data_IF_036612873144
#
_entry.id   IF_036612873144
#
_cell.length_a   1.000
_cell.length_b   1.000
_cell.length_c   1.000
_cell.angle_alpha   90.00
_cell.angle_beta   90.00
_cell.angle_gamma   90.00
#
_symmetry.space_group_name_H-M   'P 1'
#
loop_
_entity.id
_entity.type
_entity.pdbx_description
1 polymer ?
#
# COMPACT_ATOMS: atom_id res chain seq x y z
N UNK A 1 7.40 -8.08 22.62
CA UNK A 1 7.44 -9.24 21.62
C UNK A 1 8.71 -9.57 21.70
N UNK A 2 9.74 -9.21 21.66
CA UNK A 2 11.05 -9.52 21.76
C UNK A 2 11.62 -10.46 22.30
N UNK A 3 11.95 -10.33 23.69
CA UNK A 3 11.49 -11.28 24.99
C UNK A 3 10.89 -12.70 24.79
N UNK A 4 9.79 -12.31 24.35
CA UNK A 4 9.28 -13.53 23.59
C UNK A 4 9.45 -14.71 22.76
N UNK A 5 10.02 -14.01 22.16
CA UNK A 5 10.57 -14.45 20.52
C UNK A 5 11.76 -15.27 21.44
N UNK A 6 12.58 -14.12 22.02
CA UNK A 6 13.81 -15.13 22.37
C UNK A 6 13.52 -16.37 23.64
N UNK A 7 12.75 -16.11 24.41
CA UNK A 7 12.04 -17.43 25.48
C UNK A 7 11.63 -18.39 25.06
N UNK A 8 10.82 -18.05 23.53
CA UNK A 8 10.00 -19.80 22.56
C UNK A 8 11.69 -20.59 22.64
N UNK A 9 13.00 -19.75 22.03
CA UNK A 9 14.26 -20.11 21.22
C UNK A 9 15.09 -20.53 22.47
N UNK A 10 14.77 -20.61 23.72
CA UNK A 10 15.36 -21.17 24.88
C UNK A 10 16.48 -20.01 24.87
N UNK A 11 16.87 -18.63 24.05
CA UNK A 11 17.79 -17.55 24.57
C UNK A 11 17.92 -17.29 25.74
N UNK A 12 19.25 -17.23 26.63
CA UNK A 12 19.17 -16.29 27.56
C UNK A 12 19.33 -14.81 27.33
N UNK A 13 19.56 -14.17 26.31
CA UNK A 13 20.04 -12.93 25.76
C UNK A 13 18.90 -12.69 24.78
N UNK A 14 19.01 -11.40 24.37
CA UNK A 14 18.09 -10.88 23.17
C UNK A 14 18.91 -10.63 22.23
N UNK A 15 18.87 -11.07 21.33
CA UNK A 15 19.67 -10.18 19.86
C UNK A 15 19.09 -9.99 18.66
N UNK A 16 20.07 -9.07 17.65
CA UNK A 16 19.17 -8.70 16.84
C UNK A 16 18.07 -9.54 15.62
N UNK A 17 18.34 -10.83 15.91
CA UNK A 17 17.47 -11.78 15.45
C UNK A 17 16.07 -11.96 15.97
N UNK A 18 16.67 -11.83 17.49
CA UNK A 18 14.84 -11.77 17.98
C UNK A 18 14.13 -10.38 17.96
N UNK A 19 14.72 -9.31 17.82
CA UNK A 19 14.26 -7.89 17.76
C UNK A 19 13.59 -7.87 15.94
N UNK A 20 14.21 -8.42 15.57
CA UNK A 20 13.93 -7.96 13.51
C UNK A 20 12.51 -9.39 13.39
N UNK A 21 12.47 -10.77 14.20
CA UNK A 21 11.56 -11.62 13.79
C UNK A 21 10.20 -10.82 14.69
N UNK A 22 10.30 -9.79 15.98
CA UNK A 22 9.27 -9.50 16.48
C UNK A 22 9.00 -8.27 15.65
N UNK A 23 9.84 -7.50 15.35
CA UNK A 23 9.30 -6.50 14.28
C UNK A 23 8.48 -7.12 13.02
N UNK A 24 9.12 -8.17 12.54
CA UNK A 24 8.33 -8.55 11.60
C UNK A 24 6.84 -9.53 11.84
N UNK A 25 6.85 -9.93 13.48
CA UNK A 25 5.69 -10.54 13.50
C UNK A 25 4.75 -9.36 13.73
N UNK A 26 4.87 -8.41 14.53
CA UNK A 26 3.98 -7.54 14.65
C UNK A 26 3.74 -6.70 13.87
N UNK A 27 4.12 -6.45 12.56
CA UNK A 27 3.55 -5.82 11.12
C UNK A 27 3.13 -7.29 10.30
N UNK A 28 3.33 -8.03 10.34
CA UNK A 28 2.73 -9.10 9.08
C UNK A 28 2.11 -10.07 9.81
N UNK A 29 2.36 -10.26 11.37
CA UNK A 29 2.08 -11.78 11.98
C UNK A 29 3.25 -12.79 12.10
N UNK A 30 2.62 -13.88 12.78
CA UNK A 30 3.66 -15.15 12.71
C UNK A 30 3.88 -15.91 11.15
N UNK A 31 5.32 -16.08 11.38
CA UNK A 31 5.22 -17.13 9.82
C UNK A 31 4.93 -18.12 9.90
N UNK A 32 4.19 -18.48 8.64
CA UNK A 32 3.87 -19.77 8.18
C UNK A 32 4.91 -20.52 8.10
N UNK A 33 5.88 -21.06 8.51
CA UNK A 33 6.67 -22.27 7.79
C UNK A 33 6.69 -23.47 7.53
N UNK A 34 5.12 -23.91 7.66
CA UNK A 34 4.37 -25.13 7.58
C UNK A 34 3.72 -24.98 6.18
N UNK A 35 3.45 -23.93 5.68
CA UNK A 35 3.09 -23.85 3.92
C UNK A 35 3.51 -23.92 3.15
N UNK A 36 3.65 -24.93 2.16
CA UNK A 36 4.38 -25.64 1.22
C UNK A 36 3.70 -24.74 -0.11
N UNK A 37 4.30 -23.69 -0.27
CA UNK A 37 3.84 -22.96 -1.63
C UNK A 37 4.43 -23.43 -2.59
N UNK A 38 3.54 -23.48 -4.13
CA UNK A 38 4.11 -23.75 -5.48
C UNK A 38 5.61 -22.78 -6.21
N UNK A 39 6.16 -23.32 -6.98
CA UNK A 39 6.69 -22.45 -7.55
C UNK A 39 6.31 -21.43 -8.22
N UNK A 40 4.99 -21.42 -8.76
CA UNK A 40 4.50 -20.63 -9.47
C UNK A 40 4.02 -19.44 -8.31
N UNK A 41 3.22 -19.92 -7.57
CA UNK A 41 2.85 -19.13 -6.12
C UNK A 41 4.16 -18.28 -5.57
N UNK A 42 5.18 -18.75 -5.74
CA UNK A 42 6.19 -17.85 -4.73
C UNK A 42 6.84 -17.27 -5.91
N UNK A 43 7.00 -17.32 -7.01
CA UNK A 43 7.36 -16.57 -8.32
C UNK A 43 6.64 -15.47 -8.16
N UNK A 44 5.14 -15.55 -8.25
CA UNK A 44 4.35 -14.40 -8.27
C UNK A 44 4.22 -13.18 -7.29
N UNK A 45 4.60 -13.87 -5.70
CA UNK A 45 4.89 -13.05 -4.99
C UNK A 45 6.35 -12.31 -5.41
N UNK A 46 7.06 -13.24 -5.73
CA UNK A 46 8.39 -12.36 -5.46
C UNK A 46 8.59 -11.66 -6.75
N UNK A 47 7.67 -11.66 -8.16
CA UNK A 47 7.30 -10.03 -9.05
C UNK A 47 6.44 -9.01 -7.81
N UNK A 48 5.90 -9.32 -7.61
CA UNK A 48 4.87 -8.73 -6.90
C UNK A 48 5.41 -7.82 -6.16
N UNK A 49 6.35 -8.22 -5.23
CA UNK A 49 6.98 -7.47 -3.87
C UNK A 49 7.80 -6.66 -4.61
N UNK A 50 8.94 -7.42 -6.05
CA UNK A 50 9.66 -6.69 -6.65
C UNK A 50 8.90 -4.98 -7.31
N UNK A 51 8.48 -5.52 -7.92
CA UNK A 51 7.17 -4.05 -8.30
C UNK A 51 7.56 -3.57 -7.08
N UNK A 52 6.79 -3.46 -5.95
CA UNK A 52 6.53 -2.56 -5.06
C UNK A 52 7.88 -1.99 -4.70
N UNK A 53 9.24 -2.51 -4.62
CA UNK A 53 10.46 -2.31 -4.61
C UNK A 53 10.96 -1.14 -6.03
N UNK A 54 10.60 -1.65 -6.86
CA UNK A 54 11.47 -1.10 -8.38
C UNK A 54 10.97 0.65 -8.24
N UNK A 55 9.68 0.00 -7.92
CA UNK A 55 8.51 1.62 -7.70
C UNK A 55 9.41 2.85 -7.13
N UNK A 56 9.24 2.14 -5.55
CA UNK A 56 9.97 3.14 -4.56
C UNK A 56 11.44 3.52 -4.47
N UNK A 57 12.19 2.22 -5.59
CA UNK A 57 13.39 2.56 -5.81
C UNK A 57 13.57 4.00 -6.53
N UNK A 58 12.12 4.04 -7.69
CA UNK A 58 12.47 5.25 -8.56
C UNK A 58 11.81 6.79 -8.60
N UNK A 59 10.97 6.51 -7.58
CA UNK A 59 10.25 7.43 -7.34
C UNK A 59 11.05 8.60 -5.88
N UNK A 60 11.30 9.35 -6.86
CA UNK A 60 12.30 10.76 -5.80
C UNK A 60 11.52 10.86 -4.50
N UNK A 61 10.19 11.11 -4.07
CA UNK A 61 9.18 11.19 -3.02
C UNK A 61 9.31 9.82 -2.35
N UNK A 62 9.39 8.43 -2.59
CA UNK A 62 8.91 7.09 -2.53
C UNK A 62 9.59 6.98 -0.96
N UNK A 63 8.81 6.24 -0.44
CA UNK A 63 9.45 5.99 0.84
C UNK A 63 10.90 4.86 0.72
N UNK A 64 11.59 4.90 1.42
CA UNK A 64 13.24 3.86 1.31
C UNK A 64 12.55 2.48 1.58
N UNK A 65 12.91 1.65 0.66
CA UNK A 65 12.36 0.32 0.61
C UNK A 65 13.68 -0.06 2.43
N UNK A 66 12.97 -0.81 3.56
CA UNK A 66 14.07 -0.62 4.51
C UNK A 66 13.97 -2.65 4.45
N UNK A 67 13.03 -3.26 3.67
CA UNK A 67 12.73 -4.80 4.09
C UNK A 67 12.09 -5.41 3.00
N UNK A 68 12.33 -6.32 1.95
CA UNK A 68 11.66 -7.23 1.45
C UNK A 68 11.51 -8.72 1.29
N UNK A 69 10.49 -9.26 1.77
CA UNK A 69 10.52 -10.55 1.88
C UNK A 69 9.44 -11.42 1.05
N UNK A 70 9.78 -12.60 0.61
CA UNK A 70 8.42 -13.49 0.09
C UNK A 70 8.49 -14.79 0.90
N UNK A 71 8.82 -14.37 2.07
CA UNK A 71 8.25 -15.14 3.42
C UNK A 71 6.75 -14.92 4.00
N UNK A 72 5.75 -15.76 3.72
CA UNK A 72 4.08 -15.89 3.92
C UNK A 72 4.07 -15.71 5.53
N UNK A 73 3.79 -14.17 5.85
CA UNK A 73 3.25 -14.29 7.31
C UNK A 73 1.68 -14.15 7.49
N UNK A 74 0.74 -14.34 8.42
CA UNK A 74 -0.18 -13.99 8.60
C UNK A 74 -1.14 -14.40 7.52
N UNK A 75 -1.92 -13.23 6.84
CA UNK A 75 -2.53 -13.03 5.59
C UNK A 75 -1.78 -13.13 4.38
N UNK A 76 -0.84 -12.23 4.92
CA UNK A 76 0.42 -12.02 3.47
C UNK A 76 1.18 -13.04 2.84
N UNK A 77 1.49 -13.00 1.57
CA UNK A 77 1.85 -13.89 0.75
C UNK A 77 3.53 -13.63 0.85
N UNK A 78 3.30 -12.26 0.64
CA UNK A 78 5.17 -11.47 0.65
C UNK A 78 4.78 -10.51 1.71
N UNK A 79 5.54 -9.38 1.52
CA UNK A 79 5.55 -8.16 1.78
C UNK A 79 6.94 -7.39 1.59
N UNK A 80 6.83 -5.89 1.29
CA UNK A 80 7.74 -5.26 1.34
C UNK A 80 7.58 -3.77 2.71
N UNK A 81 8.23 -3.56 3.17
CA UNK A 81 8.39 -2.47 4.26
C UNK A 81 9.11 -1.35 3.69
N UNK A 82 8.43 -0.50 3.83
CA UNK A 82 8.91 0.78 3.38
C UNK A 82 8.88 2.05 4.13
N UNK A 83 9.90 2.52 4.73
CA UNK A 83 10.01 3.33 5.49
C UNK A 83 10.03 5.04 4.89
N UNK A 84 9.34 5.46 5.03
CA UNK A 84 9.61 7.56 5.09
C UNK A 84 10.75 7.86 5.52
N UNK A 85 11.34 8.88 4.47
CA UNK A 85 12.62 8.99 4.58
C UNK A 85 13.03 10.33 5.58
N UNK A 86 11.74 10.68 6.23
CA UNK A 86 11.80 11.64 7.15
C UNK A 86 10.00 11.84 7.57
N UNK A 87 10.39 12.08 9.11
CA UNK A 87 8.78 12.49 9.55
C UNK A 87 8.15 13.56 9.07
N UNK A 88 7.42 13.35 8.29
CA UNK A 88 6.41 14.48 7.50
C UNK A 88 5.23 14.60 8.18
N UNK A 89 4.27 15.80 8.72
CA UNK A 89 3.17 15.76 9.25
C UNK A 89 2.10 16.39 8.13
N UNK A 90 2.76 16.79 6.62
CA UNK A 90 1.49 17.25 5.12
C UNK A 90 2.80 16.08 4.04
N UNK A 91 1.49 15.90 3.54
CA UNK A 91 2.29 15.69 2.37
C UNK A 91 1.46 16.38 1.02
N UNK A 92 2.48 16.48 0.17
CA UNK A 92 1.70 17.08 -1.48
C UNK A 92 1.32 16.64 -2.26
N UNK A 93 0.28 16.47 -3.01
CA UNK A 93 -0.16 16.32 -4.09
C UNK A 93 0.93 15.40 -4.86
N UNK A 94 1.93 15.51 -5.07
CA UNK A 94 3.07 14.71 -6.10
C UNK A 94 3.32 13.37 -5.31
N UNK A 95 3.64 13.64 -3.89
CA UNK A 95 4.25 12.38 -3.10
C UNK A 95 2.51 11.68 -2.71
N UNK A 96 1.70 12.07 -2.76
CA UNK A 96 0.29 11.04 -2.75
C UNK A 96 -0.04 10.23 -3.96
N UNK A 97 0.41 10.91 -5.06
CA UNK A 97 0.13 10.68 -6.44
C UNK A 97 1.69 9.20 -6.57
N UNK A 98 3.04 9.38 -6.22
CA UNK A 98 3.66 8.53 -5.88
C UNK A 98 3.79 7.39 -4.81
N UNK A 99 3.05 7.41 -3.72
CA UNK A 99 2.68 6.81 -2.96
C UNK A 99 1.45 5.79 -3.43
N UNK A 100 0.44 6.21 -4.48
CA UNK A 100 -0.20 5.20 -5.06
C UNK A 100 0.21 4.41 -6.22
N UNK A 101 1.10 4.86 -7.02
CA UNK A 101 1.94 4.47 -7.94
C UNK A 101 3.02 3.37 -7.06
N UNK A 102 3.70 3.97 -6.31
CA UNK A 102 3.98 2.32 -5.13
C UNK A 102 3.08 1.58 -4.88
N UNK A 103 2.06 1.60 -4.38
CA UNK A 103 0.96 0.39 -4.30
C UNK A 103 0.63 -0.41 -5.41
N UNK A 104 0.35 0.03 -6.63
CA UNK A 104 0.06 0.00 -7.86
C UNK A 104 1.13 -1.17 -8.80
N UNK A 105 2.38 -1.05 -7.86
CA UNK A 105 3.76 -1.39 -8.05
C UNK A 105 3.41 -3.37 -8.44
N UNK A 106 3.17 -3.88 -7.32
CA UNK A 106 2.82 -4.91 -7.43
C UNK A 106 1.72 -5.64 -7.99
N UNK A 107 0.80 -4.53 -8.45
CA UNK A 107 -0.53 -5.41 -9.60
C UNK A 107 0.45 -5.38 -11.07
N UNK A 108 1.26 -4.12 -11.01
CA UNK A 108 1.82 -3.92 -12.29
C UNK A 108 2.70 -5.01 -12.90
N UNK A 109 3.22 -5.38 -11.97
CA UNK A 109 4.83 -6.37 -12.01
C UNK A 109 4.22 -7.40 -12.52
N UNK A 110 2.95 -7.87 -12.06
CA UNK A 110 2.54 -9.22 -12.00
C UNK A 110 2.06 -9.16 -13.55
N UNK A 111 0.72 -7.99 -14.25
CA UNK A 111 0.92 -7.99 -15.48
C UNK A 111 1.65 -8.08 -16.63
N UNK A 112 2.67 -6.97 -16.62
CA UNK A 112 3.83 -7.34 -17.53
C UNK A 112 4.90 -8.28 -17.46
N UNK A 113 4.75 -8.91 -15.93
CA UNK A 113 5.37 -10.24 -16.32
C UNK A 113 4.65 -11.96 -16.85
N UNK A 114 3.74 -11.64 -16.49
CA UNK A 114 2.94 -13.01 -16.43
C UNK A 114 1.78 -12.85 -17.63
N UNK A 115 1.56 -11.52 -17.75
CA UNK A 115 0.09 -11.16 -18.94
C UNK A 115 -1.11 -12.00 -17.74
N UNK A 116 -0.76 -11.92 -16.32
CA UNK A 116 -2.08 -12.77 -15.46
C UNK A 116 -2.09 -12.08 -14.41
N UNK A 117 -2.99 -11.67 -13.84
CA UNK A 117 -3.11 -10.94 -12.21
C UNK A 117 -3.71 -11.21 -11.39
N UNK A 118 -3.34 -11.60 -10.13
CA UNK A 118 -3.56 -12.38 -8.82
C UNK A 118 -4.41 -11.62 -8.20
N UNK A 119 -4.99 -12.06 -6.97
CA UNK A 119 -5.90 -11.67 -5.92
C UNK A 119 -4.86 -10.94 -4.79
N UNK A 120 -3.72 -11.38 -4.89
CA UNK A 120 -2.87 -10.61 -3.61
C UNK A 120 -2.70 -8.83 -4.03
N UNK A 121 -3.00 -8.30 -5.06
CA UNK A 121 -2.80 -6.61 -4.79
C UNK A 121 -3.85 -6.09 -4.32
N UNK A 122 -5.33 -7.13 -3.64
CA UNK A 122 -6.43 -6.47 -2.68
C UNK A 122 -6.36 -5.55 -2.10
N UNK A 123 -5.16 -5.29 -0.75
CA UNK A 123 -4.93 -4.47 0.02
C UNK A 123 -4.56 -3.30 -0.57
N UNK A 124 -3.52 -3.33 -1.60
CA UNK A 124 -2.82 -2.42 -2.45
C UNK A 124 -3.39 -1.37 -3.00
N UNK A 125 -4.81 -1.95 -3.66
CA UNK A 125 -5.97 -1.27 -4.00
C UNK A 125 -6.76 -0.51 -3.06
N UNK A 126 -7.11 -1.37 -2.19
CA UNK A 126 -7.84 -0.74 -1.09
C UNK A 126 -7.46 0.15 -0.66
N UNK A 127 -5.78 0.55 -0.07
CA UNK A 127 -5.29 1.84 -0.02
C UNK A 127 -5.17 3.16 -1.01
N UNK A 128 -4.82 2.62 -2.10
CA UNK A 128 -4.52 3.59 -3.42
C UNK A 128 -6.01 3.81 -3.77
N UNK A 129 -6.90 3.37 -3.15
CA UNK A 129 -8.06 4.16 -3.89
C UNK A 129 -8.82 5.18 -2.44
N UNK A 130 -8.22 4.63 -1.08
CA UNK A 130 -8.63 5.35 0.06
C UNK A 130 -7.85 6.81 -0.21
N UNK A 131 -6.34 6.27 -0.89
CA UNK A 131 -5.69 7.77 -0.77
C UNK A 131 -6.44 8.62 -1.95
N UNK A 132 -6.54 7.95 -3.20
CA UNK A 132 -7.11 8.64 -4.00
C UNK A 132 -8.89 9.61 -3.54
N UNK A 133 -9.34 8.75 -3.06
CA UNK A 133 -10.43 9.40 -2.39
C UNK A 133 -10.25 10.80 -1.62
N UNK A 134 -9.55 10.34 -0.72
CA UNK A 134 -8.79 11.32 0.52
C UNK A 134 -8.42 12.72 -0.63
N UNK A 135 -7.82 12.79 -1.54
CA UNK A 135 -7.02 13.72 -2.49
C UNK A 135 -8.28 14.48 -2.89
N UNK A 136 -9.19 13.81 -3.24
CA UNK A 136 -10.30 14.20 -3.84
C UNK A 136 -11.65 14.66 -3.15
N UNK A 137 -11.51 14.49 -1.96
CA UNK A 137 -12.77 14.61 -0.59
C UNK A 137 -11.99 15.55 0.00
N UNK A 138 -10.87 15.55 0.77
CA UNK A 138 -10.92 15.86 1.85
C UNK A 138 -9.57 17.23 1.66
N UNK A 139 -8.77 16.82 0.48
CA UNK A 139 -7.81 17.26 0.93
C UNK A 139 -7.63 18.74 -0.68
N UNK A 140 -8.94 18.52 -1.42
CA UNK A 140 -9.06 19.36 -2.59
C UNK A 140 -8.32 19.46 -3.79
N UNK A 141 -7.54 17.99 -3.85
CA UNK A 141 -6.44 18.31 -4.77
C UNK A 141 -7.08 17.32 -6.07
N UNK A 142 -8.12 17.68 -6.36
CA UNK A 142 -8.81 17.79 -7.45
C UNK A 142 -9.32 19.17 -8.39
N UNK A 143 -8.31 19.22 -9.36
CA UNK A 143 -8.40 20.32 -10.40
C UNK A 143 -9.93 20.55 -11.07
N UNK A 144 -10.75 19.48 -11.07
CA UNK A 144 -12.40 19.40 -11.47
C UNK A 144 -13.43 19.86 -10.65
N UNK A 145 -12.86 19.84 -9.68
CA UNK A 145 -13.86 19.99 -7.98
C UNK A 145 -13.77 20.82 -7.44
N UNK A 146 -11.88 21.34 -7.62
CA UNK A 146 -11.55 22.70 -6.87
C UNK A 146 -11.38 22.19 -5.46
N UNK A 147 -10.68 23.38 -4.70
CA UNK A 147 -10.59 23.27 -3.19
C UNK A 147 -10.84 22.91 -2.11
N UNK A 148 -12.38 21.82 -2.30
CA UNK A 148 -13.77 22.02 -1.76
C UNK A 148 -13.59 20.87 -0.79
N UNK A 149 -13.83 20.93 0.80
CA UNK A 149 -13.90 19.08 1.30
C UNK A 149 -15.49 18.62 0.83
N UNK A 150 -15.32 17.33 0.31
CA UNK A 150 -16.67 16.44 0.17
C UNK A 150 -17.01 15.78 1.77
N UNK A 151 -18.11 15.75 2.06
CA UNK A 151 -17.90 14.63 2.99
C UNK A 151 -17.25 14.76 4.61
N UNK A 152 -17.35 15.86 5.05
CA UNK A 152 -16.94 16.16 6.50
C UNK A 152 -18.25 16.60 7.34
N UNK A 153 -18.90 15.34 8.28
CA UNK A 153 -19.12 15.30 8.80
C UNK A 153 -19.48 16.75 10.05
N UNK A 154 -19.85 17.72 9.73
CA UNK A 154 -20.19 18.82 11.04
C UNK A 154 -19.98 18.43 11.89
N UNK A 155 -19.22 18.91 12.63
CA UNK A 155 -19.52 18.67 14.46
C UNK A 155 -19.06 17.65 15.17
N UNK A 156 -17.92 17.73 16.12
CA UNK A 156 -17.77 16.84 17.01
C UNK A 156 -18.73 16.49 17.86
N UNK A 157 -18.97 15.24 18.24
CA UNK A 157 -19.94 14.58 19.24
C UNK A 157 -19.41 12.60 19.51
N UNK A 158 -18.12 12.47 19.31
CA UNK A 158 -17.90 11.03 19.71
C UNK A 158 -18.59 10.25 20.36
N UNK A 159 -19.60 10.63 21.29
CA UNK A 159 -20.33 9.89 22.41
C UNK A 159 -21.61 9.13 22.52
N UNK A 160 -22.78 9.50 21.03
CA UNK A 160 -23.58 8.56 21.08
C UNK A 160 -23.94 8.39 19.98
N UNK A 161 -23.40 6.26 19.67
CA UNK A 161 -24.11 5.26 18.94
C UNK A 161 -24.31 5.43 17.69
N UNK A 162 -23.31 4.86 16.94
CA UNK A 162 -22.99 4.32 15.38
C UNK A 162 -24.62 4.98 15.04
N UNK A 163 -25.05 6.38 14.26
CA UNK A 163 -26.13 6.43 13.48
C UNK A 163 -25.64 6.20 11.92
N UNK A 164 -26.30 5.00 11.25
CA UNK A 164 -26.34 4.70 10.01
C UNK A 164 -25.97 4.99 8.78
N UNK A 165 -25.99 6.36 8.94
CA UNK A 165 -25.59 7.74 7.79
C UNK A 165 -24.46 8.61 7.72
N UNK A 166 -23.73 8.31 7.21
CA UNK A 166 -22.87 9.58 6.85
C UNK A 166 -23.58 9.78 5.76
N UNK A 167 -24.94 11.19 5.95
CA UNK A 167 -24.85 11.64 4.81
C UNK A 167 -24.16 12.37 4.11
N UNK A 168 -24.18 12.37 2.67
CA UNK A 168 -22.99 12.89 1.65
C UNK A 168 -23.91 14.01 1.52
N UNK A 169 -22.80 15.06 2.14
CA UNK A 169 -23.35 16.58 1.72
C UNK A 169 -22.89 17.12 0.43
N UNK A 170 -23.04 16.36 -0.35
CA UNK A 170 -23.62 16.30 -1.89
C UNK A 170 -24.20 15.90 -2.83
N UNK A 171 -24.46 16.22 -4.13
CA UNK A 171 -25.35 15.87 -5.15
C UNK A 171 -24.61 14.39 -5.71
N UNK A 172 -25.83 13.72 -6.10
CA UNK A 172 -25.34 12.24 -6.81
C UNK A 172 -24.45 12.76 -8.09
N UNK A 173 -24.26 14.00 -8.72
CA UNK A 173 -24.08 14.08 -9.49
C UNK A 173 -22.69 14.71 -9.68
N UNK A 174 -22.04 15.00 -8.37
CA UNK A 174 -21.11 15.64 -7.42
C UNK A 174 -20.40 14.28 -7.38
N UNK A 175 -21.23 13.27 -6.34
CA UNK A 175 -20.24 11.59 -6.19
C UNK A 175 -19.96 11.29 -7.18
N UNK A 176 -21.17 11.14 -8.71
CA UNK A 176 -20.35 10.55 -10.18
C UNK A 176 -19.52 11.21 -10.33
N UNK A 177 -18.76 12.50 -10.28
CA UNK A 177 -17.60 13.20 -10.76
C UNK A 177 -16.44 12.98 -9.36
N UNK A 178 -16.63 13.02 -8.18
CA UNK A 178 -15.82 12.13 -7.49
C UNK A 178 -15.53 10.96 -8.02
N UNK A 179 -16.00 9.84 -8.20
CA UNK A 179 -15.68 8.54 -8.64
C UNK A 179 -14.94 8.52 -9.93
N UNK A 180 -15.43 9.37 -11.07
CA UNK A 180 -14.75 10.10 -12.14
C UNK A 180 -13.00 10.10 -11.45
N UNK A 181 -13.11 11.21 -10.95
CA UNK A 181 -11.83 11.80 -10.69
C UNK A 181 -10.99 10.77 -9.96
N UNK A 182 -11.40 10.20 -9.02
CA UNK A 182 -11.05 8.66 -8.26
C UNK A 182 -10.04 7.78 -9.51
N UNK A 183 -10.99 7.55 -10.32
CA UNK A 183 -10.79 6.63 -11.92
C UNK A 183 -9.53 7.16 -12.41
N UNK A 184 -9.87 8.24 -12.78
CA UNK A 184 -8.48 9.25 -13.51
C UNK A 184 -7.35 9.03 -12.82
N UNK A 185 -7.30 9.03 -11.63
CA UNK A 185 -6.00 9.22 -10.66
C UNK A 185 -5.47 7.94 -10.72
N UNK A 186 -6.32 6.69 -10.47
CA UNK A 186 -5.56 5.29 -10.42
C UNK A 186 -5.23 4.83 -11.66
N UNK A 187 -6.01 4.92 -12.97
CA UNK A 187 -5.83 4.88 -14.46
C UNK A 187 -4.45 5.56 -14.55
N UNK A 188 -4.36 7.22 -14.35
CA UNK A 188 -2.99 7.30 -14.78
C UNK A 188 -1.67 7.12 -14.05
N UNK A 189 -1.58 6.99 -12.41
CA UNK A 189 -1.11 6.73 -11.53
C UNK A 189 -0.54 5.06 -11.83
N UNK A 190 -1.72 3.81 -12.46
CA UNK A 190 -1.51 2.98 -13.29
C UNK A 190 0.09 2.53 -14.40
N UNK A 191 -0.83 3.62 -15.40
CA UNK A 191 0.27 3.51 -16.62
C UNK A 191 1.43 4.65 -16.23
N UNK A 192 1.43 5.59 -15.45
CA UNK A 192 2.79 5.74 -15.26
C UNK A 192 3.56 4.87 -14.58
N UNK A 193 3.08 3.92 -13.35
CA UNK A 193 3.93 2.53 -12.93
C UNK A 193 4.23 1.33 -13.99
N UNK A 194 3.61 1.52 -14.90
CA UNK A 194 3.78 0.55 -16.35
C UNK A 194 4.41 0.92 -16.67
N UNK A 195 4.61 1.95 -17.27
CA UNK A 195 5.62 2.96 -18.01
C UNK A 195 7.43 2.70 -17.25
N UNK A 196 7.07 2.97 -15.99
CA UNK A 196 8.67 2.89 -14.87
C UNK A 196 8.73 1.80 -14.96
N UNK A 197 7.66 0.68 -14.74
CA UNK A 197 8.72 -0.91 -14.61
C UNK A 197 8.95 -1.53 -16.11
N UNK A 198 8.56 -1.17 -17.22
CA UNK A 198 9.31 -1.56 -18.56
C UNK A 198 10.05 -0.86 -18.65
N UNK A 199 10.35 0.67 -18.32
CA UNK A 199 12.03 1.19 -18.49
C UNK A 199 12.97 0.44 -17.54
N UNK A 200 12.37 -0.21 -16.46
CA UNK A 200 13.44 -0.67 -15.54
C UNK A 200 13.27 -1.75 -15.61
N UNK A 201 12.65 -3.06 -16.81
CA UNK A 201 12.96 -4.23 -16.50
C UNK A 201 13.69 -4.98 -16.31
N UNK A 202 14.85 -4.75 -15.94
CA UNK A 202 16.47 -5.88 -16.09
C UNK A 202 16.28 -5.10 -14.35
N UNK A 203 15.60 -4.14 -13.25
CA UNK A 203 15.43 -4.48 -12.25
C UNK A 203 14.21 -5.57 -11.37
N UNK A 204 13.64 -5.75 -12.37
CA UNK A 204 13.02 -7.02 -11.61
C UNK A 204 12.93 -8.28 -12.11
N UNK A 205 14.02 -8.84 -13.12
CA UNK A 205 14.30 -10.15 -13.11
C UNK A 205 15.66 -10.68 -13.02
#
# INVERSE_FOLDING_TARGET
EAALVATRRNKKKIDMSDIDEATDRVIAGPAKTSRVISEKERNIVAFHEAGHVVVGLTLDQAEKVHKVTIVPRGQAGGYAVMLPKEDRYFMTKPELLDKIAGLLGGRVAEDITFGEVSTGAHNDFQRATSIARSMVTEYGMSDKLGPMQFGSSQGGNVFLGRDFNSEQNYSDSIAYEIDKEMQAIIVEQYERTKQILTEKRDLLT
#
